data_IF_166825956674
#
_entry.id   IF_166825956674
#
_cell.length_a   1.000
_cell.length_b   1.000
_cell.length_c   1.000
_cell.angle_alpha   90.00
_cell.angle_beta   90.00
_cell.angle_gamma   90.00
#
_symmetry.space_group_name_H-M   'P 1'
#
loop_
_entity.id
_entity.type
_entity.pdbx_description
1 polymer ?
#
# COMPACT_ATOMS: atom_id res chain seq x y z
N UNK A 1 49.22 6.74 -7.55
CA UNK A 1 48.13 5.63 -8.68
C UNK A 1 46.62 6.16 -7.95
N UNK A 2 46.26 6.46 -9.63
CA UNK A 2 44.75 7.29 -9.50
C UNK A 2 43.95 6.34 -9.37
N UNK A 3 42.72 6.56 -8.04
CA UNK A 3 42.11 5.64 -7.60
C UNK A 3 41.26 4.91 -8.87
N UNK A 4 40.79 3.91 -8.78
CA UNK A 4 39.68 3.27 -10.00
C UNK A 4 38.78 3.49 -9.91
N UNK A 5 37.74 3.26 -11.24
CA UNK A 5 36.54 3.90 -10.91
C UNK A 5 35.73 3.24 -10.44
N UNK A 6 35.59 1.95 -9.88
CA UNK A 6 35.12 0.67 -8.39
C UNK A 6 35.05 1.14 -7.53
N UNK A 7 36.65 1.70 -7.41
CA UNK A 7 36.85 2.38 -5.75
C UNK A 7 36.02 3.47 -5.60
N UNK A 8 35.97 4.61 -6.51
CA UNK A 8 35.53 5.75 -6.14
C UNK A 8 33.41 5.74 -6.37
N UNK A 9 33.32 4.43 -7.11
CA UNK A 9 32.09 4.08 -6.96
C UNK A 9 31.66 3.34 -5.66
N UNK A 10 32.38 2.57 -5.01
CA UNK A 10 32.38 1.86 -4.04
C UNK A 10 32.10 3.28 -3.02
N UNK A 11 33.12 4.18 -2.52
CA UNK A 11 33.03 5.03 -1.62
C UNK A 11 31.33 6.03 -1.75
N UNK A 12 31.20 5.82 -3.14
CA UNK A 12 29.88 7.00 -3.03
C UNK A 12 29.10 6.20 -2.82
N UNK A 13 28.80 5.10 -2.97
CA UNK A 13 27.87 4.16 -2.57
C UNK A 13 27.72 3.95 -1.00
N UNK A 14 28.86 4.15 0.02
CA UNK A 14 29.10 4.69 1.03
C UNK A 14 28.26 5.99 1.94
N UNK A 15 28.81 6.59 0.55
CA UNK A 15 28.15 8.21 1.04
C UNK A 15 26.85 8.58 1.47
N UNK A 16 26.43 8.10 0.02
CA UNK A 16 24.73 8.13 -0.04
C UNK A 16 23.57 6.96 -0.12
N UNK A 17 22.56 7.19 0.19
CA UNK A 17 21.31 5.94 -0.24
C UNK A 17 21.16 5.76 -1.56
N UNK A 18 21.34 4.85 -1.72
CA UNK A 18 20.83 4.24 -3.42
C UNK A 18 19.43 3.74 -3.63
N UNK A 19 18.71 4.13 -2.46
CA UNK A 19 17.17 3.85 -2.43
C UNK A 19 16.35 5.26 -2.87
N UNK A 20 17.18 6.56 -2.20
CA UNK A 20 16.91 8.01 -2.64
C UNK A 20 18.28 8.77 -2.88
N UNK A 21 19.32 8.44 -3.25
CA UNK A 21 20.26 9.36 -3.65
C UNK A 21 20.88 8.67 -5.37
N UNK A 22 21.11 9.63 -6.03
CA UNK A 22 21.83 9.18 -7.35
C UNK A 22 22.76 10.14 -7.11
N UNK A 23 24.25 9.52 -7.56
CA UNK A 23 25.80 10.18 -7.92
C UNK A 23 26.48 9.76 -8.74
N UNK A 24 27.57 10.51 -8.99
CA UNK A 24 28.28 10.37 -10.43
C UNK A 24 29.67 10.78 -9.78
N UNK A 25 30.73 10.26 -10.55
CA UNK A 25 31.89 9.72 -10.05
C UNK A 25 32.67 10.05 -11.32
N UNK A 26 33.56 11.21 -10.86
CA UNK A 26 34.80 11.58 -12.15
C UNK A 26 35.99 11.76 -12.14
N UNK A 27 36.67 11.59 -13.07
CA UNK A 27 38.24 11.28 -12.97
C UNK A 27 38.74 12.74 -12.88
N UNK A 28 40.54 12.52 -12.23
CA UNK A 28 40.96 14.00 -12.31
C UNK A 28 41.09 14.73 -13.85
N UNK A 29 40.40 15.67 -14.18
CA UNK A 29 40.63 16.53 -15.78
C UNK A 29 39.37 16.55 -16.09
N UNK A 30 37.99 15.22 -15.89
CA UNK A 30 37.00 15.26 -16.50
C UNK A 30 36.13 16.26 -16.21
N UNK A 31 35.52 16.54 -17.32
CA UNK A 31 34.41 17.32 -17.12
C UNK A 31 33.15 16.91 -15.86
N UNK A 32 32.90 17.42 -15.14
CA UNK A 32 31.99 16.83 -14.04
C UNK A 32 29.93 17.44 -15.07
N UNK A 33 29.73 16.65 -14.55
CA UNK A 33 28.61 16.54 -15.44
C UNK A 33 26.92 15.75 -14.43
N UNK A 34 26.27 16.31 -13.85
CA UNK A 34 25.69 15.80 -13.01
C UNK A 34 24.24 15.55 -13.74
N UNK A 35 22.94 15.42 -13.94
CA UNK A 35 22.14 14.82 -14.62
C UNK A 35 21.06 16.28 -13.56
N UNK A 36 20.25 17.03 -14.18
CA UNK A 36 19.41 18.19 -13.88
C UNK A 36 18.50 17.01 -12.84
N UNK A 37 18.59 17.67 -11.28
CA UNK A 37 17.98 17.30 -10.39
C UNK A 37 16.40 17.30 -10.88
N UNK A 38 15.91 18.16 -11.87
CA UNK A 38 14.55 18.55 -12.21
C UNK A 38 14.08 18.22 -13.85
N UNK A 39 14.75 16.70 -14.05
CA UNK A 39 14.00 16.37 -15.35
C UNK A 39 13.13 16.56 -15.67
N UNK A 40 13.10 16.92 -16.90
CA UNK A 40 11.53 16.79 -17.21
C UNK A 40 11.28 15.34 -17.48
N UNK A 41 10.38 14.33 -16.68
CA UNK A 41 9.89 13.06 -17.05
C UNK A 41 9.18 13.68 -18.64
N UNK A 42 8.80 12.69 -19.92
CA UNK A 42 8.08 13.16 -20.96
C UNK A 42 6.91 12.63 -20.13
N UNK A 43 5.95 13.58 -19.91
CA UNK A 43 4.46 13.42 -19.29
C UNK A 43 3.99 13.45 -20.81
N UNK A 44 4.10 11.83 -21.89
CA UNK A 44 3.16 11.31 -22.45
C UNK A 44 2.17 10.94 -21.77
N UNK A 45 0.93 11.72 -21.87
CA UNK A 45 -0.31 11.03 -21.45
C UNK A 45 -0.85 10.13 -22.64
N UNK A 46 -0.15 8.76 -22.13
CA UNK A 46 -1.09 7.78 -23.19
C UNK A 46 -2.57 7.61 -23.29
N UNK A 47 -3.25 8.52 -22.76
CA UNK A 47 -4.50 8.42 -23.38
C UNK A 47 -5.04 7.17 -22.16
N UNK A 48 -6.70 7.08 -21.79
CA UNK A 48 -7.26 6.19 -21.31
C UNK A 48 -5.91 4.69 -22.57
N UNK A 49 -5.70 3.74 -21.49
CA UNK A 49 -5.44 2.43 -21.33
C UNK A 49 -6.22 1.38 -20.85
N UNK A 50 -6.99 0.53 -22.18
CA UNK A 50 -7.69 -0.81 -21.71
C UNK A 50 -6.93 -1.55 -21.25
N UNK A 51 -7.31 -2.45 -20.49
CA UNK A 51 -6.86 -3.78 -20.22
C UNK A 51 -7.93 -5.30 -20.74
N UNK A 52 -7.42 -5.84 -21.57
CA UNK A 52 -8.27 -7.06 -21.91
C UNK A 52 -8.64 -7.89 -20.74
N UNK A 53 -9.58 -8.23 -20.04
CA UNK A 53 -9.91 -9.08 -19.34
C UNK A 53 -11.40 -9.74 -19.54
N UNK A 54 -12.19 -9.44 -20.75
CA UNK A 54 -13.72 -9.89 -20.88
C UNK A 54 -13.49 -11.14 -21.72
N UNK A 55 -12.27 -11.25 -22.55
CA UNK A 55 -12.35 -12.31 -24.02
C UNK A 55 -10.66 -13.01 -23.70
N UNK A 56 -10.38 -13.75 -22.08
CA UNK A 56 -9.35 -13.83 -21.73
C UNK A 56 -9.22 -15.21 -21.51
N UNK A 57 -8.83 -15.95 -21.00
CA UNK A 57 -8.59 -17.22 -20.43
C UNK A 57 -8.67 -17.20 -18.82
N UNK A 58 -8.35 -17.89 -18.16
CA UNK A 58 -8.03 -17.80 -16.42
C UNK A 58 -6.35 -17.90 -16.52
N UNK A 59 -5.61 -18.70 -17.38
CA UNK A 59 -4.25 -18.50 -17.41
C UNK A 59 -3.92 -16.84 -17.72
N UNK A 60 -4.40 -16.52 -18.65
CA UNK A 60 -3.99 -15.35 -18.72
C UNK A 60 -4.56 -13.88 -18.05
N UNK A 61 -6.04 -14.16 -17.43
CA UNK A 61 -6.47 -13.38 -15.94
C UNK A 61 -5.47 -13.25 -15.18
N UNK A 62 -4.68 -14.27 -14.64
CA UNK A 62 -3.12 -14.74 -13.87
C UNK A 62 -2.23 -13.54 -13.95
N UNK A 63 -1.96 -14.32 -15.91
CA UNK A 63 -0.34 -13.25 -15.73
C UNK A 63 -1.14 -11.50 -15.68
N UNK A 64 -2.35 -11.25 -16.49
CA UNK A 64 -2.51 -9.63 -16.58
C UNK A 64 -2.21 -9.35 -14.90
N UNK A 65 -3.05 -10.22 -13.88
CA UNK A 65 -2.69 -9.98 -12.10
C UNK A 65 -0.77 -9.61 -11.90
N UNK A 66 -0.34 -10.46 -12.03
CA UNK A 66 1.37 -11.07 -11.90
C UNK A 66 2.15 -9.36 -13.21
N UNK A 67 1.83 -9.41 -14.07
CA UNK A 67 2.40 -8.06 -14.82
C UNK A 67 2.05 -7.20 -14.37
N UNK A 68 0.91 -6.93 -13.88
CA UNK A 68 0.52 -5.16 -13.48
C UNK A 68 0.93 -5.44 -12.58
N UNK A 69 1.34 -6.39 -11.30
CA UNK A 69 1.62 -6.01 -10.07
C UNK A 69 0.51 -5.87 -8.90
N UNK A 70 -0.62 -6.26 -9.28
CA UNK A 70 -2.11 -6.42 -8.60
C UNK A 70 -2.21 -7.21 -7.50
N UNK A 71 -1.41 -8.21 -7.29
CA UNK A 71 -2.02 -8.70 -6.87
C UNK A 71 -3.13 -9.73 -6.46
N UNK A 72 -3.58 -9.94 -7.20
CA UNK A 72 -5.23 -9.85 -7.49
C UNK A 72 -5.26 -11.71 -7.54
N UNK A 73 -5.86 -13.07 -6.49
CA UNK A 73 -6.14 -13.90 -7.35
C UNK A 73 -6.99 -14.34 -8.26
N UNK A 74 -6.81 -15.65 -8.53
CA UNK A 74 -7.93 -16.11 -9.79
C UNK A 74 -9.43 -15.77 -9.61
N UNK A 75 -10.15 -15.93 -8.47
CA UNK A 75 -11.34 -16.07 -7.99
C UNK A 75 -12.05 -14.53 -8.34
N UNK A 76 -10.94 -13.52 -7.71
CA UNK A 76 -10.83 -11.28 -7.92
C UNK A 76 -10.56 -11.71 -9.27
N UNK A 77 -10.08 -11.69 -9.73
CA UNK A 77 -9.90 -11.42 -11.44
C UNK A 77 -11.16 -12.06 -12.13
N UNK A 78 -12.01 -13.23 -11.67
CA UNK A 78 -12.72 -13.91 -12.29
C UNK A 78 -14.24 -12.81 -12.14
N UNK A 79 -14.39 -12.40 -10.93
CA UNK A 79 -15.22 -11.65 -10.53
C UNK A 79 -15.20 -10.17 -11.10
N UNK A 80 -13.64 -9.63 -11.41
CA UNK A 80 -13.49 -8.17 -12.29
C UNK A 80 -14.17 -9.09 -13.66
N UNK A 81 -13.12 -9.56 -13.87
CA UNK A 81 -14.06 -10.39 -15.32
C UNK A 81 -15.48 -10.28 -15.75
N UNK A 82 -16.23 -10.92 -14.91
CA UNK A 82 -17.55 -11.28 -14.72
C UNK A 82 -18.31 -9.69 -14.53
N UNK A 83 -17.89 -8.46 -13.96
CA UNK A 83 -18.40 -7.72 -13.44
C UNK A 83 -17.85 -6.56 -15.04
N UNK A 84 -17.08 -6.27 -15.72
CA UNK A 84 -16.54 -6.23 -17.09
C UNK A 84 -17.40 -6.50 -18.34
N UNK A 85 -17.79 -8.24 -18.08
CA UNK A 85 -18.40 -8.76 -19.34
C UNK A 85 -19.74 -7.97 -19.41
N UNK A 86 -20.66 -7.97 -17.54
CA UNK A 86 -21.74 -7.50 -17.67
C UNK A 86 -21.97 -5.71 -18.14
N UNK A 87 -20.80 -4.98 -18.20
CA UNK A 87 -21.31 -3.90 -18.50
C UNK A 87 -20.55 -3.44 -20.18
N UNK A 88 -20.25 -4.57 -20.70
CA UNK A 88 -20.05 -4.70 -21.86
C UNK A 88 -18.66 -3.69 -22.48
N UNK A 89 -17.71 -3.60 -21.88
CA UNK A 89 -16.65 -2.86 -21.83
C UNK A 89 -15.44 -3.33 -21.31
N UNK A 90 -13.88 -3.36 -21.53
CA UNK A 90 -13.10 -3.27 -20.75
C UNK A 90 -12.59 -2.39 -19.62
N UNK A 91 -11.98 -2.49 -18.47
CA UNK A 91 -11.03 -1.93 -17.49
C UNK A 91 -10.35 -0.74 -18.31
N UNK A 92 -10.59 0.08 -18.05
CA UNK A 92 -9.21 0.82 -17.99
C UNK A 92 -8.31 0.48 -16.70
N UNK A 93 -6.80 0.38 -17.09
CA UNK A 93 -5.84 0.32 -16.11
C UNK A 93 -5.96 1.17 -14.58
N UNK A 94 -6.43 2.55 -14.23
CA UNK A 94 -6.79 3.00 -13.03
C UNK A 94 -8.24 2.04 -12.79
N UNK A 95 -8.84 1.61 -13.37
CA UNK A 95 -9.86 0.94 -12.76
C UNK A 95 -9.80 -0.11 -12.17
N UNK A 96 -8.54 -0.93 -12.80
CA UNK A 96 -8.49 -2.09 -12.56
C UNK A 96 -7.16 -2.03 -10.81
N UNK A 97 -6.30 -1.18 -11.17
CA UNK A 97 -5.50 -0.77 -10.45
C UNK A 97 -6.04 -0.55 -8.69
N UNK A 98 -7.62 0.84 -9.04
CA UNK A 98 -8.09 0.93 -7.81
C UNK A 98 -8.74 -0.12 -7.30
N UNK A 99 -9.49 -1.16 -8.64
CA UNK A 99 -9.98 -2.29 -7.56
C UNK A 99 -8.71 -3.02 -7.10
N UNK A 100 -7.36 -3.39 -7.53
CA UNK A 100 -6.42 -4.05 -6.95
C UNK A 100 -6.15 -3.43 -5.11
N UNK A 101 -6.30 -2.02 -5.60
CA UNK A 101 -5.70 -1.37 -4.31
C UNK A 101 -6.81 -1.79 -3.14
N UNK A 102 -8.15 -1.52 -3.50
CA UNK A 102 -9.21 -1.48 -2.54
C UNK A 102 -9.59 -2.82 -1.37
N UNK A 103 -8.94 -3.80 -2.81
CA UNK A 103 -9.64 -5.65 -2.05
C UNK A 103 -7.97 -5.77 -1.86
N UNK A 104 -7.05 -4.96 -1.70
CA UNK A 104 -5.96 -5.60 -1.02
C UNK A 104 -5.99 -6.11 0.24
N UNK A 105 -5.01 -6.17 0.87
CA UNK A 105 -5.25 -7.51 2.41
C UNK A 105 -4.87 -6.38 3.79
N UNK A 106 -4.11 -5.23 2.97
CA UNK A 106 -4.19 -4.07 3.91
C UNK A 106 -5.59 -3.32 3.94
N UNK A 107 -6.19 -3.46 3.09
CA UNK A 107 -7.11 -2.37 3.07
C UNK A 107 -8.52 -3.17 3.61
N UNK A 108 -8.75 -4.10 2.60
CA UNK A 108 -9.85 -4.88 3.35
C UNK A 108 -10.12 -5.91 4.79
N UNK A 109 -9.31 -6.00 5.06
CA UNK A 109 -8.80 -6.70 6.65
C UNK A 109 -8.73 -8.20 5.79
N UNK A 110 -8.77 -9.22 4.87
CA UNK A 110 -9.73 -10.11 5.03
C UNK A 110 -9.28 -11.46 5.87
N UNK A 111 -8.15 -11.32 6.40
CA UNK A 111 -7.61 -12.03 7.82
C UNK A 111 -8.35 -12.06 8.58
N UNK A 112 -8.99 -10.86 8.97
CA UNK A 112 -9.20 -10.63 10.29
C UNK A 112 -10.82 -10.52 10.07
N UNK A 113 -11.73 -10.50 8.66
CA UNK A 113 -12.59 -10.82 8.56
C UNK A 113 -13.38 -12.34 8.45
N UNK A 114 -12.16 -12.80 7.84
CA UNK A 114 -12.33 -13.75 7.23
C UNK A 114 -12.52 -15.20 8.44
N UNK A 115 -13.29 -16.58 7.84
CA UNK A 115 -13.48 -17.32 8.86
C UNK A 115 -12.15 -18.35 9.68
N UNK A 116 -12.36 -18.57 11.03
CA UNK A 116 -11.21 -18.94 11.69
C UNK A 116 -11.71 -19.96 12.05
N UNK A 117 -10.86 -21.19 12.11
CA UNK A 117 -11.45 -22.20 12.96
C UNK A 117 -9.58 -22.56 14.09
N UNK A 118 -9.47 -23.13 15.27
CA UNK A 118 -8.90 -23.05 16.20
C UNK A 118 -9.40 -24.28 17.03
N UNK A 119 -8.38 -25.39 16.91
CA UNK A 119 -9.00 -25.84 17.86
C UNK A 119 -11.00 -26.34 17.49
N UNK A 120 -11.10 -26.47 18.54
CA UNK A 120 -12.71 -26.42 18.82
C UNK A 120 -13.50 -25.11 18.56
N UNK A 121 -12.51 -23.71 18.88
CA UNK A 121 -13.01 -22.53 18.31
C UNK A 121 -13.36 -22.49 16.96
N UNK A 122 -14.25 -21.42 16.40
CA UNK A 122 -15.06 -20.95 15.17
C UNK A 122 -15.69 -19.71 15.12
N UNK A 123 -14.93 -19.04 14.13
CA UNK A 123 -15.57 -18.20 14.14
C UNK A 123 -15.76 -17.37 12.72
N UNK A 124 -16.82 -17.15 12.34
CA UNK A 124 -17.22 -16.65 10.40
C UNK A 124 -17.12 -15.10 10.43
N UNK A 125 -16.43 -14.44 11.17
CA UNK A 125 -15.85 -12.99 11.36
C UNK A 125 -14.92 -12.90 13.17
N UNK A 126 -13.69 -13.24 12.42
CA UNK A 126 -12.87 -13.25 14.03
C UNK A 126 -12.87 -11.55 14.23
N UNK A 127 -13.18 -10.58 13.69
CA UNK A 127 -13.01 -9.15 14.11
C UNK A 127 -14.34 -8.95 14.92
N UNK A 128 -15.41 -8.87 14.09
CA UNK A 128 -16.55 -8.72 14.92
C UNK A 128 -17.00 -9.25 15.87
N UNK A 129 -16.93 -11.02 16.12
CA UNK A 129 -17.02 -11.46 17.36
C UNK A 129 -15.74 -11.83 18.58
N UNK A 130 -14.83 -11.03 17.73
CA UNK A 130 -13.92 -11.00 19.05
C UNK A 130 -14.03 -9.53 19.42
N UNK A 131 -13.35 -8.53 19.28
CA UNK A 131 -12.82 -7.22 19.18
C UNK A 131 -14.27 -6.30 19.22
N UNK A 132 -15.35 -6.38 18.30
CA UNK A 132 -16.28 -5.42 18.33
C UNK A 132 -17.65 -5.97 19.25
N UNK A 133 -17.77 -7.34 18.92
CA UNK A 133 -18.75 -7.42 20.31
C UNK A 133 -18.31 -7.29 21.56
N UNK A 134 -17.22 -7.38 22.16
CA UNK A 134 -17.36 -6.94 23.46
C UNK A 134 -17.05 -5.55 23.63
N UNK A 135 -16.77 -4.56 22.49
CA UNK A 135 -17.10 -3.22 23.10
C UNK A 135 -18.73 -2.99 23.07
N UNK A 136 -19.51 -3.62 22.01
CA UNK A 136 -20.96 -3.42 21.69
C UNK A 136 -21.63 -3.82 23.10
N UNK A 137 -21.06 -5.20 23.31
CA UNK A 137 -21.72 -5.88 24.43
C UNK A 137 -21.62 -5.25 25.99
N UNK A 138 -20.59 -3.96 26.07
CA UNK A 138 -19.86 -3.38 27.47
C UNK A 138 -21.03 -2.06 26.94
N UNK A 139 -21.16 -1.75 25.69
CA UNK A 139 -21.88 -0.58 25.68
C UNK A 139 -21.85 0.63 26.72
N UNK A 140 -20.44 0.66 26.94
CA UNK A 140 -19.68 2.48 27.77
C UNK A 140 -20.23 2.95 27.48
N UNK A 141 -21.01 4.41 28.28
CA UNK A 141 -21.57 5.76 27.92
C UNK A 141 -20.37 6.65 27.37
N UNK A 142 -18.81 6.25 27.97
CA UNK A 142 -17.64 7.17 27.45
C UNK A 142 -17.28 6.66 26.43
N UNK A 143 -17.49 5.41 25.71
CA UNK A 143 -17.14 5.66 24.41
C UNK A 143 -18.05 6.52 23.11
N UNK A 144 -17.54 7.41 23.09
CA UNK A 144 -18.19 8.24 22.40
C UNK A 144 -17.90 8.17 20.89
N UNK A 145 -16.66 7.48 20.38
CA UNK A 145 -16.96 7.06 18.77
C UNK A 145 -15.90 6.15 18.65
N UNK A 146 -16.68 4.55 18.52
CA UNK A 146 -15.44 3.70 18.00
C UNK A 146 -15.90 2.61 17.06
N UNK A 147 -14.78 2.42 15.98
CA UNK A 147 -15.05 1.53 15.32
C UNK A 147 -16.15 2.12 13.93
N UNK A 148 -16.18 3.54 13.91
CA UNK A 148 -17.03 4.56 13.46
C UNK A 148 -15.66 5.59 12.30
N UNK A 149 -14.92 5.31 12.66
CA UNK A 149 -14.15 6.52 11.91
C UNK A 149 -12.91 6.06 11.94
N UNK A 150 -11.62 7.01 11.78
CA UNK A 150 -10.05 6.30 11.90
C UNK A 150 -9.64 6.35 12.91
N UNK A 151 -10.12 7.44 13.85
CA UNK A 151 -9.70 7.09 15.30
C UNK A 151 -10.81 6.80 16.13
N UNK A 152 -10.14 5.80 17.72
CA UNK A 152 -11.16 5.88 18.66
C UNK A 152 -11.14 7.20 19.45
N UNK A 153 -12.60 7.49 19.93
CA UNK A 153 -12.78 8.80 20.67
C UNK A 153 -13.54 8.49 22.05
N UNK A 154 -12.53 8.44 23.14
CA UNK A 154 -13.23 8.53 24.35
C UNK A 154 -13.82 9.05 25.57
N UNK A 155 -14.71 9.47 25.59
CA UNK A 155 -14.47 10.78 27.24
C UNK A 155 -13.90 10.71 28.14
N UNK A 156 -13.26 11.70 28.72
CA UNK A 156 -12.75 11.67 30.16
C UNK A 156 -13.43 12.31 30.93
N UNK A 157 -14.51 13.56 30.48
CA UNK A 157 -15.54 14.01 30.94
C UNK A 157 -16.91 14.77 30.34
N UNK A 158 -17.70 15.34 30.45
CA UNK A 158 -19.06 16.01 29.57
C UNK A 158 -18.23 16.81 28.83
N UNK A 159 -17.35 17.45 28.73
CA UNK A 159 -16.92 18.65 27.85
C UNK A 159 -15.68 17.72 26.91
N UNK A 160 -14.58 16.99 27.55
CA UNK A 160 -13.45 16.27 27.22
C UNK A 160 -13.32 15.45 26.57
N UNK A 161 -12.88 14.73 25.26
CA UNK A 161 -12.52 13.52 25.34
C UNK A 161 -11.06 13.50 24.68
N UNK A 162 -10.33 12.25 24.60
CA UNK A 162 -9.43 11.86 24.40
C UNK A 162 -9.58 10.78 22.75
N UNK A 163 -8.69 11.15 21.70
CA UNK A 163 -8.59 10.31 20.30
C UNK A 163 -7.26 9.61 20.50
N UNK A 164 -7.64 8.58 19.99
CA UNK A 164 -6.58 7.61 20.15
C UNK A 164 -6.66 7.06 18.72
N UNK A 165 -5.09 6.79 18.30
CA UNK A 165 -4.83 5.97 17.06
C UNK A 165 -3.80 5.24 17.04
N UNK A 166 -3.61 4.14 16.87
CA UNK A 166 -1.91 3.87 16.43
C UNK A 166 -2.29 3.19 14.88
N UNK A 167 -1.11 3.46 14.32
CA UNK A 167 -0.65 2.86 12.79
C UNK A 167 0.94 1.70 12.79
N UNK A 168 0.82 1.08 12.21
CA UNK A 168 2.40 0.25 11.94
C UNK A 168 2.49 0.60 10.14
N UNK A 169 4.00 1.16 9.79
CA UNK A 169 4.71 1.41 8.69
C UNK A 169 5.90 0.10 8.07
N UNK A 170 5.51 -0.82 8.48
CA UNK A 170 6.49 -1.50 8.81
C UNK A 170 7.60 -2.01 7.30
N UNK A 171 6.59 -2.23 6.19
CA UNK A 171 7.25 -2.61 5.24
C UNK A 171 8.23 -1.78 4.75
N UNK A 172 7.57 -0.15 4.46
CA UNK A 172 8.50 0.74 4.05
C UNK A 172 9.72 1.19 4.37
N UNK A 173 9.35 1.44 6.18
CA UNK A 173 10.51 1.02 7.28
C UNK A 173 11.61 0.63 7.19
N UNK A 174 11.34 -0.80 6.29
CA UNK A 174 12.22 -1.96 6.11
C UNK A 174 13.09 -1.58 5.00
N UNK A 175 12.70 -1.08 4.12
CA UNK A 175 13.32 -0.55 2.85
C UNK A 175 13.70 0.44 3.46
N UNK A 176 13.17 1.81 3.74
CA UNK A 176 14.42 3.13 3.63
C UNK A 176 13.68 3.44 5.50
N UNK A 177 14.09 3.51 6.10
CA UNK A 177 13.70 3.83 7.66
C UNK A 177 13.77 5.24 8.19
N UNK A 178 13.85 6.00 7.44
CA UNK A 178 13.78 7.53 7.95
C UNK A 178 12.52 8.08 6.93
N UNK A 179 12.58 7.71 6.07
CA UNK A 179 11.06 8.23 5.43
C UNK A 179 9.82 7.29 5.35
N UNK A 180 10.46 5.94 5.35
CA UNK A 180 8.85 4.75 6.13
C UNK A 180 8.36 5.48 7.78
N UNK A 181 9.47 5.95 8.79
CA UNK A 181 8.86 6.04 9.90
C UNK A 181 8.42 7.38 10.15
N UNK A 182 8.47 8.79 8.97
CA UNK A 182 8.30 9.93 8.81
C UNK A 182 6.92 9.71 7.91
N UNK A 183 6.81 8.90 6.96
CA UNK A 183 5.33 8.97 6.29
C UNK A 183 4.02 8.09 7.21
N UNK A 184 4.80 7.50 8.15
CA UNK A 184 4.15 6.20 9.59
C UNK A 184 3.93 7.59 9.93
N UNK A 185 4.39 8.23 10.93
CA UNK A 185 4.22 9.31 11.90
C UNK A 185 3.32 10.49 11.66
N UNK A 186 3.51 11.03 10.07
CA UNK A 186 2.51 11.54 9.32
C UNK A 186 1.13 11.08 9.21
N UNK A 187 1.00 9.98 8.73
CA UNK A 187 -0.67 9.00 8.81
C UNK A 187 -1.50 9.35 9.69
N UNK A 188 -0.49 8.71 10.80
CA UNK A 188 -1.32 8.80 12.17
C UNK A 188 -1.91 9.87 12.75
N UNK A 189 -0.88 10.97 12.45
CA UNK A 189 -1.10 12.38 12.72
C UNK A 189 -2.58 13.19 11.75
N UNK A 190 -2.63 12.38 10.73
CA UNK A 190 -3.96 12.79 9.65
C UNK A 190 -5.11 12.31 10.26
N UNK A 191 -5.33 11.27 10.65
CA UNK A 191 -6.64 10.47 10.93
C UNK A 191 -6.72 11.03 12.55
#
# INVERSE_FOLDING_TARGET
MQPTQQLLDGIAGHLGNGIVDEWCTFNAGEAESVPDPFREFPAHAQGRVEIPVCDVSDEELVRISDDGGLSLDLPEMQTIRSHYIALGREPSEIELETIAQTWSEHCCHKTLTGSVRHGDLKFDNLLKETIFKVTRDLDLPWCWSVFRDNAGVIGIDDEWGGSFKVETHNHPSALEPYGGAGTGVGGVIRD
#
